data_IF_034753956917
#
_entry.id   IF_034753956917
#
_cell.length_a   1.000
_cell.length_b   1.000
_cell.length_c   1.000
_cell.angle_alpha   90.00
_cell.angle_beta   90.00
_cell.angle_gamma   90.00
#
_symmetry.space_group_name_H-M   'P 1'
#
loop_
_entity.id
_entity.type
_entity.pdbx_description
1 polymer ?
#
# COMPACT_ATOMS: atom_id res chain seq x y z
N UNK A 1 -0.17 22.90 -2.91
CA UNK A 1 1.38 22.33 -3.47
C UNK A 1 1.55 20.76 -3.52
N UNK A 2 1.68 20.56 -4.84
CA UNK A 2 1.49 19.02 -4.84
C UNK A 2 2.29 18.32 -4.46
N UNK A 3 2.63 17.26 -3.91
CA UNK A 3 4.28 16.56 -3.93
C UNK A 3 4.34 15.23 -5.01
N UNK A 4 5.12 15.79 -5.47
CA UNK A 4 5.58 14.94 -7.02
C UNK A 4 5.92 13.61 -6.45
N UNK A 5 6.53 13.15 -5.41
CA UNK A 5 5.93 12.11 -5.41
C UNK A 5 5.02 11.17 -4.93
N UNK A 6 3.56 11.86 -4.41
CA UNK A 6 2.53 11.75 -4.38
C UNK A 6 1.84 11.38 -6.08
N UNK A 7 2.26 12.12 -6.72
CA UNK A 7 1.50 12.30 -7.90
C UNK A 7 1.57 10.78 -8.81
N UNK A 8 3.26 10.85 -8.61
CA UNK A 8 3.99 9.16 -9.87
C UNK A 8 2.80 8.42 -9.09
N UNK A 9 3.03 8.20 -7.42
CA UNK A 9 2.87 6.67 -6.88
C UNK A 9 0.92 6.43 -7.05
N UNK A 10 0.42 8.04 -6.98
CA UNK A 10 -0.95 8.05 -7.81
C UNK A 10 -1.39 6.63 -9.71
N UNK A 11 -0.60 7.52 -10.11
CA UNK A 11 -0.35 7.33 -11.16
C UNK A 11 0.39 6.13 -12.05
N UNK A 12 1.18 5.26 -10.47
CA UNK A 12 1.27 3.73 -10.74
C UNK A 12 0.13 3.13 -10.69
N UNK A 13 -0.31 3.10 -9.38
CA UNK A 13 -1.91 2.35 -9.03
C UNK A 13 -2.60 2.70 -9.73
N UNK A 14 -3.07 4.35 -10.65
CA UNK A 14 -3.91 4.11 -11.43
C UNK A 14 -4.20 3.48 -12.59
N UNK A 15 -2.87 3.24 -12.91
CA UNK A 15 -1.93 2.39 -14.13
C UNK A 15 -2.65 0.82 -13.97
N UNK A 16 -1.82 0.33 -12.77
CA UNK A 16 -2.01 -0.55 -12.42
C UNK A 16 -3.89 -1.28 -12.52
N UNK A 17 -4.70 -0.41 -11.45
CA UNK A 17 -6.03 -0.62 -11.76
C UNK A 17 -6.90 -0.82 -13.02
N UNK A 18 -6.56 0.20 -14.09
CA UNK A 18 -6.29 -0.03 -15.14
C UNK A 18 -6.63 -1.02 -15.70
N UNK A 19 -5.26 -1.40 -15.91
CA UNK A 19 -5.24 -3.31 -16.63
C UNK A 19 -6.61 -4.20 -16.01
N UNK A 20 -6.91 -3.46 -14.33
CA UNK A 20 -7.85 -4.77 -14.09
C UNK A 20 -9.39 -4.06 -14.38
N UNK A 21 -9.62 -3.56 -15.16
CA UNK A 21 -11.00 -2.12 -15.45
C UNK A 21 -11.68 -2.13 -14.16
N UNK A 22 -10.28 -1.73 -13.36
CA UNK A 22 -10.91 -1.56 -11.46
C UNK A 22 -11.61 -2.28 -10.80
N UNK A 23 -11.54 -3.81 -11.55
CA UNK A 23 -12.15 -5.12 -10.43
C UNK A 23 -10.70 -5.34 -9.26
N UNK A 24 -11.89 -4.65 -8.06
CA UNK A 24 -11.13 -5.09 -6.61
C UNK A 24 -10.72 -6.59 -6.50
N UNK A 25 -11.61 -7.49 -7.00
CA UNK A 25 -11.14 -8.98 -6.82
C UNK A 25 -10.24 -9.49 -7.66
N UNK A 26 -9.90 -9.04 -8.75
CA UNK A 26 -9.05 -9.20 -9.97
C UNK A 26 -7.22 -8.36 -9.86
N UNK A 27 -7.30 -7.29 -9.14
CA UNK A 27 -6.29 -6.27 -8.54
C UNK A 27 -6.26 -7.76 -7.58
N UNK A 28 -6.85 -7.77 -6.32
CA UNK A 28 -6.32 -8.00 -5.26
C UNK A 28 -5.70 -9.99 -5.58
N UNK A 29 -6.34 -10.65 -6.50
CA UNK A 29 -5.61 -11.63 -6.90
C UNK A 29 -4.31 -11.84 -7.81
N UNK A 30 -4.30 -11.05 -8.77
CA UNK A 30 -2.68 -9.93 -8.93
C UNK A 30 -1.99 -9.77 -7.62
N UNK A 31 -1.80 -9.45 -7.13
CA UNK A 31 -1.33 -8.84 -6.12
C UNK A 31 -1.13 -10.15 -5.10
N UNK A 32 -1.53 -11.26 -4.71
CA UNK A 32 -1.55 -12.47 -4.04
C UNK A 32 -0.30 -13.53 -5.20
N UNK A 33 -0.96 -13.39 -6.50
CA UNK A 33 0.29 -13.87 -7.14
C UNK A 33 1.64 -13.50 -7.15
N UNK A 34 1.71 -12.29 -6.85
CA UNK A 34 3.19 -11.49 -7.06
C UNK A 34 3.56 -11.81 -5.31
N UNK A 35 2.73 -11.80 -4.76
CA UNK A 35 3.46 -12.09 -3.16
C UNK A 35 3.93 -13.76 -3.53
N UNK A 36 2.90 -14.46 -3.57
CA UNK A 36 3.65 -16.00 -3.30
C UNK A 36 4.83 -15.84 -4.87
N UNK A 37 5.01 -15.33 -6.01
CA UNK A 37 6.18 -15.81 -6.58
C UNK A 37 7.35 -14.90 -5.65
N UNK A 38 7.40 -13.75 -4.96
CA UNK A 38 8.63 -12.92 -4.49
C UNK A 38 9.02 -13.80 -3.44
N UNK A 39 7.84 -14.82 -2.60
CA UNK A 39 8.08 -15.62 -1.34
C UNK A 39 8.69 -16.81 -2.27
N UNK A 40 8.52 -17.24 -3.14
CA UNK A 40 9.15 -18.30 -3.22
C UNK A 40 10.63 -18.00 -4.36
N UNK A 41 10.95 -16.36 -4.38
CA UNK A 41 12.14 -16.08 -5.27
C UNK A 41 12.87 -15.91 -3.80
N UNK A 42 12.58 -15.86 -2.63
CA UNK A 42 13.15 -15.86 -1.34
C UNK A 42 13.27 -14.62 -0.28
N UNK A 43 12.18 -13.53 -1.11
CA UNK A 43 12.23 -12.46 -0.52
C UNK A 43 11.06 -12.54 0.76
N UNK A 44 11.71 -12.34 1.91
CA UNK A 44 10.92 -11.97 3.43
C UNK A 44 10.02 -11.15 3.23
N UNK A 45 8.98 -12.36 3.57
CA UNK A 45 7.47 -11.89 3.93
C UNK A 45 7.54 -11.00 5.48
N UNK A 46 6.75 -10.12 5.71
CA UNK A 46 6.97 -9.44 6.99
C UNK A 46 5.36 -9.08 6.95
N UNK A 47 5.22 -10.00 8.21
CA UNK A 47 3.56 -9.91 8.62
C UNK A 47 3.66 -8.69 9.35
N UNK A 48 2.30 -7.80 9.50
CA UNK A 48 1.85 -6.70 10.20
C UNK A 48 1.82 -7.20 12.00
N UNK A 49 2.48 -5.70 12.37
CA UNK A 49 2.62 -6.03 13.96
C UNK A 49 0.87 -6.53 14.37
N UNK A 50 0.75 -7.42 15.47
CA UNK A 50 -0.48 -8.04 15.80
C UNK A 50 -0.59 -7.02 16.99
N UNK A 51 0.08 -6.32 17.75
CA UNK A 51 -0.43 -5.39 18.40
C UNK A 51 -0.17 -3.53 17.58
N UNK A 52 -1.53 -3.10 17.20
CA UNK A 52 -1.34 -1.83 16.64
C UNK A 52 -0.47 -1.09 17.80
N UNK A 53 0.79 -0.27 17.53
CA UNK A 53 1.22 0.80 17.64
C UNK A 53 0.22 1.73 18.70
N UNK A 54 0.02 1.61 20.16
CA UNK A 54 -0.94 2.41 20.89
C UNK A 54 0.01 4.06 20.92
N UNK A 55 -0.52 5.06 19.92
CA UNK A 55 0.11 6.47 20.09
C UNK A 55 0.72 6.90 21.15
N UNK A 56 2.50 6.83 21.50
CA UNK A 56 2.83 7.63 23.02
C UNK A 56 2.62 8.46 23.61
N UNK A 57 1.96 9.55 22.82
CA UNK A 57 1.74 10.63 22.78
C UNK A 57 0.94 11.49 22.53
N UNK A 58 -0.04 12.30 22.77
CA UNK A 58 -1.37 12.75 22.51
C UNK A 58 -1.07 13.95 20.76
N UNK A 59 0.53 14.09 20.69
CA UNK A 59 0.68 14.59 19.69
C UNK A 59 0.85 13.63 18.35
N UNK A 60 0.53 12.42 18.10
CA UNK A 60 0.96 11.47 17.08
C UNK A 60 -0.05 11.58 16.36
N UNK A 61 -1.33 11.96 16.84
CA UNK A 61 -2.64 11.84 16.09
C UNK A 61 -2.84 12.68 15.12
N UNK A 62 -2.11 13.62 14.53
CA UNK A 62 -1.89 14.21 13.84
C UNK A 62 -0.59 14.38 12.45
N UNK A 63 -1.24 13.18 11.86
CA UNK A 63 0.32 12.76 10.87
C UNK A 63 -0.52 13.23 9.74
N UNK A 64 -2.02 13.42 9.64
CA UNK A 64 -2.58 13.69 8.26
C UNK A 64 -3.86 14.62 8.54
N UNK A 65 -3.71 15.79 9.46
CA UNK A 65 -4.23 16.67 9.76
C UNK A 65 -3.74 17.86 9.10
N UNK A 66 -3.67 17.74 7.58
CA UNK A 66 -3.44 18.92 6.99
C UNK A 66 -4.29 18.78 5.77
N UNK A 67 -5.22 20.23 6.28
CA UNK A 67 -5.84 20.98 5.05
C UNK A 67 -6.35 20.30 3.61
#
# INVERSE_FOLDING_TARGET
>A
MNDEIIDEVRSIRDAHAAKFNYDLRAIYADLKKSETERVAAGHPFVSPPSEIPVPKTVLQRTRFARR
#
